data_IF_005732699250
#
_entry.id   IF_005732699250
#
_cell.length_a   1.000
_cell.length_b   1.000
_cell.length_c   1.000
_cell.angle_alpha   90.00
_cell.angle_beta   90.00
_cell.angle_gamma   90.00
#
_symmetry.space_group_name_H-M   'P 1'
#
loop_
_entity.id
_entity.type
_entity.pdbx_description
1 polymer ?
#
# COMPACT_ATOMS: atom_id res chain seq x y z
N UNK A 1 -2.17 9.52 6.44
CA UNK A 1 -2.70 8.00 7.01
C UNK A 1 -3.62 7.37 5.42
N UNK A 2 -3.08 6.14 4.93
CA UNK A 2 -3.54 5.90 4.07
C UNK A 2 -5.23 5.86 3.77
N UNK A 3 -5.39 5.48 4.72
CA UNK A 3 -7.02 5.04 4.93
C UNK A 3 -7.87 6.38 4.61
N UNK A 4 -7.16 7.61 4.95
CA UNK A 4 -8.04 8.84 4.90
C UNK A 4 -8.08 9.18 3.33
N UNK A 5 -7.15 8.45 2.51
CA UNK A 5 -6.79 9.14 1.03
C UNK A 5 -7.60 8.08 0.42
N UNK A 6 -8.08 6.96 0.80
CA UNK A 6 -9.32 6.69 0.25
C UNK A 6 -10.65 6.68 0.10
N UNK A 7 -10.81 7.47 1.34
CA UNK A 7 -11.93 8.39 1.70
C UNK A 7 -11.72 9.63 1.04
N UNK A 8 -10.43 10.12 1.09
CA UNK A 8 -10.60 11.54 0.14
C UNK A 8 -11.02 11.37 -1.79
N UNK A 9 -9.80 10.65 -2.18
CA UNK A 9 -10.28 10.12 -3.28
C UNK A 9 -11.32 9.41 -3.82
N UNK A 10 -12.57 9.12 -2.86
CA UNK A 10 -14.01 8.39 -3.08
C UNK A 10 -13.60 7.17 -3.79
N UNK A 11 -12.62 6.22 -3.59
CA UNK A 11 -12.21 4.98 -3.94
C UNK A 11 -13.34 4.38 -3.14
N UNK A 12 -14.08 3.53 -4.26
CA UNK A 12 -14.84 2.43 -3.83
C UNK A 12 -14.26 1.58 -2.77
N UNK A 13 -14.83 1.37 -1.55
CA UNK A 13 -14.17 0.43 -1.06
C UNK A 13 -13.78 -1.14 -1.41
N UNK A 14 -15.19 -1.68 -2.19
CA UNK A 14 -15.04 -3.00 -2.70
C UNK A 14 -13.99 -3.13 -3.46
N UNK A 15 -13.16 -2.26 -4.17
CA UNK A 15 -12.44 -2.03 -5.07
C UNK A 15 -10.41 -1.64 -4.73
N UNK A 16 -10.57 -1.91 -3.03
CA UNK A 16 -9.47 -1.83 -2.08
C UNK A 16 -9.16 -3.24 -1.51
N UNK A 17 -7.70 -3.59 -1.96
CA UNK A 17 -7.14 -5.16 -1.74
C UNK A 17 -6.38 -4.74 -1.17
N UNK A 18 -5.49 -5.55 -0.58
CA UNK A 18 -4.11 -5.95 0.02
C UNK A 18 -3.52 -6.98 -0.89
N UNK A 19 -2.56 -6.67 -1.36
CA UNK A 19 -1.31 -7.37 -1.96
C UNK A 19 -0.74 -8.74 -0.93
N UNK A 20 -1.18 -10.05 -1.43
CA UNK A 20 -0.60 -11.19 -1.02
C UNK A 20 1.29 -10.84 -0.09
N UNK A 21 1.25 -10.68 0.84
CA UNK A 21 3.31 -11.21 1.05
C UNK A 21 3.86 -9.44 0.97
N UNK A 22 2.81 -8.82 0.43
CA UNK A 22 3.41 -7.13 0.33
C UNK A 22 2.79 -6.21 1.09
N UNK A 23 2.57 -6.63 2.64
CA UNK A 23 2.30 -5.56 3.08
C UNK A 23 0.83 -5.43 3.74
N UNK A 24 0.65 -4.87 5.04
CA UNK A 24 -0.81 -4.93 5.52
C UNK A 24 -0.44 -3.79 6.57
N UNK A 25 -1.49 -2.85 6.99
CA UNK A 25 -1.58 -2.11 7.97
C UNK A 25 -2.92 -2.34 8.63
N UNK A 26 -3.28 -2.82 10.12
CA UNK A 26 -4.23 -2.92 11.16
C UNK A 26 -5.12 -1.32 11.07
N UNK A 27 -4.41 -0.60 10.85
CA UNK A 27 -4.64 1.15 10.88
C UNK A 27 -5.33 1.64 9.46
N UNK A 28 -4.96 0.82 8.58
CA UNK A 28 -5.67 1.18 7.20
C UNK A 28 -6.87 0.59 7.48
N UNK A 29 -7.06 -0.83 8.19
CA UNK A 29 -8.59 -1.02 8.33
C UNK A 29 -9.23 -0.50 9.03
N UNK A 30 -8.79 -0.22 10.09
CA UNK A 30 -9.06 0.79 11.07
C UNK A 30 -10.24 2.09 10.42
N UNK A 31 -9.39 2.46 9.67
CA UNK A 31 -9.55 4.12 9.18
C UNK A 31 -10.69 3.83 8.03
N UNK A 32 -10.63 2.70 7.61
CA UNK A 32 -11.91 2.09 6.25
C UNK A 32 -13.14 1.75 6.80
N UNK A 33 -13.01 1.17 8.24
CA UNK A 33 -14.01 0.38 8.89
C UNK A 33 -14.28 -0.49 7.98
N UNK A 34 -13.24 -1.34 7.58
CA UNK A 34 -13.39 -2.74 6.17
C UNK A 34 -12.01 -3.77 6.77
N UNK A 35 -12.41 -4.89 6.84
CA UNK A 35 -10.95 -5.64 7.23
C UNK A 35 -11.35 -6.08 5.24
N UNK A 36 -10.19 -5.10 5.11
CA UNK A 36 -10.07 -5.36 3.48
C UNK A 36 -8.99 -6.34 2.95
N UNK A 37 -10.01 -7.35 2.28
CA UNK A 37 -9.38 -8.49 1.38
C UNK A 37 -8.40 -8.34 0.51
N UNK A 38 -7.88 -10.02 0.46
CA UNK A 38 -6.46 -9.80 -0.18
C UNK A 38 -6.43 -10.44 -1.86
N UNK A 39 -5.27 -10.09 -2.48
CA UNK A 39 -5.70 -10.51 -3.54
C UNK A 39 -3.93 -11.12 -3.82
N UNK A 40 -3.73 -12.58 -4.28
CA UNK A 40 -2.50 -12.67 -4.91
C UNK A 40 -2.20 -11.57 -6.36
N UNK A 41 -1.28 -11.75 -6.58
CA UNK A 41 -0.19 -10.78 -8.07
C UNK A 41 -0.82 -11.64 -8.91
N UNK A 42 -1.03 -12.92 -9.12
CA UNK A 42 -1.89 -13.61 -10.46
C UNK A 42 -3.26 -13.10 -10.36
N UNK A 43 -4.12 -13.33 -9.65
CA UNK A 43 -5.50 -12.44 -9.07
C UNK A 43 -5.84 -10.62 -9.64
N UNK A 44 -4.64 -9.80 -8.97
CA UNK A 44 -4.57 -8.79 -9.58
C UNK A 44 -3.84 -8.78 -11.33
N UNK A 45 -3.44 -9.69 -11.71
CA UNK A 45 -3.45 -9.47 -13.50
C UNK A 45 -4.44 -10.21 -14.39
N UNK A 46 -5.22 -11.18 -13.36
CA UNK A 46 -6.78 -11.05 -13.83
C UNK A 46 -7.65 -9.97 -14.21
N UNK A 47 -7.85 -8.98 -12.89
CA UNK A 47 -8.77 -8.43 -12.79
C UNK A 47 -8.98 -7.56 -14.31
N UNK A 48 -9.94 -7.15 -14.60
CA UNK A 48 -10.85 -6.79 -15.91
C UNK A 48 -11.26 -5.23 -15.68
N UNK A 49 -11.18 -4.62 -14.21
CA UNK A 49 -11.32 -3.29 -14.29
C UNK A 49 -10.41 -2.83 -13.43
N UNK A 50 -10.35 -1.34 -13.40
CA UNK A 50 -9.29 -0.84 -12.47
C UNK A 50 -9.44 -0.48 -11.18
N UNK A 51 -8.36 -1.21 -9.92
CA UNK A 51 -8.60 -1.69 -8.68
C UNK A 51 -7.46 -1.13 -7.98
N UNK A 52 -7.54 -0.60 -6.78
CA UNK A 52 -6.40 0.07 -5.63
C UNK A 52 -5.89 -0.81 -4.92
N UNK A 53 -5.13 -1.25 -4.79
CA UNK A 53 -4.05 -2.06 -3.87
C UNK A 53 -3.04 -1.58 -3.25
N UNK A 54 -3.24 -1.95 -1.71
CA UNK A 54 -2.19 -1.09 -0.53
C UNK A 54 -0.98 -2.03 -1.16
N UNK A 55 0.25 -1.70 -0.65
CA UNK A 55 1.05 -2.32 -1.39
C UNK A 55 2.69 -1.50 -0.20
N UNK A 56 3.51 -2.09 0.39
CA UNK A 56 4.81 -1.76 0.64
C UNK A 56 5.68 -1.58 -0.75
N UNK A 57 6.88 -1.03 -0.29
CA UNK A 57 7.92 -0.63 -1.15
C UNK A 57 7.81 -1.40 -2.32
N UNK A 58 8.19 -2.74 -1.55
CA UNK A 58 8.87 -3.78 -2.06
C UNK A 58 7.85 -4.53 -3.26
N UNK A 59 6.25 -4.18 -2.76
CA UNK A 59 4.86 -4.62 -3.21
C UNK A 59 4.40 -3.71 -4.65
N UNK A 60 4.63 -2.43 -4.16
CA UNK A 60 5.16 -1.48 -5.30
C UNK A 60 5.82 -2.00 -6.69
N UNK A 61 7.36 -2.27 -6.08
CA UNK A 61 8.25 -2.41 -7.10
C UNK A 61 8.19 -4.45 -8.00
N UNK A 62 7.72 -5.29 -6.74
CA UNK A 62 6.49 -6.13 -7.74
C UNK A 62 5.60 -6.09 -8.71
N UNK A 63 4.85 -5.42 -8.38
CA UNK A 63 3.60 -4.76 -9.27
C UNK A 63 4.17 -4.43 -10.47
N UNK A 64 5.06 -3.64 -10.82
CA UNK A 64 5.64 -2.81 -11.79
C UNK A 64 6.50 -3.94 -12.55
N UNK A 65 6.96 -3.96 -11.32
CA UNK A 65 7.98 -5.67 -12.42
C UNK A 65 7.12 -6.68 -13.35
N UNK A 66 5.95 -6.69 -12.75
CA UNK A 66 5.00 -7.90 -13.19
C UNK A 66 4.21 -7.26 -14.39
N UNK A 67 4.85 -5.93 -15.26
CA UNK A 67 4.39 -5.03 -16.43
C UNK A 67 2.98 -4.34 -16.35
N UNK A 68 2.82 -4.75 -14.76
CA UNK A 68 1.67 -4.05 -14.43
C UNK A 68 1.69 -2.00 -14.73
N UNK A 69 0.33 -1.83 -15.56
CA UNK A 69 -0.01 -0.41 -15.51
C UNK A 69 -0.43 0.29 -14.10
N UNK A 70 0.11 0.90 -13.21
CA UNK A 70 -0.02 1.52 -12.02
C UNK A 70 0.07 3.39 -11.53
N UNK A 71 -0.46 3.20 -11.18
CA UNK A 71 -0.71 5.06 -10.58
C UNK A 71 -0.60 4.78 -9.19
N UNK A 72 0.54 6.30 -8.55
CA UNK A 72 0.33 6.13 -7.31
C UNK A 72 -1.01 7.30 -6.84
N UNK A 73 -1.83 6.69 -6.35
CA UNK A 73 -3.25 7.84 -5.38
C UNK A 73 -2.36 8.38 -4.19
N UNK A 74 -1.65 7.69 -3.54
CA UNK A 74 -0.74 7.86 -2.32
C UNK A 74 -0.01 7.18 -1.44
N UNK A 75 0.90 7.70 -1.00
CA UNK A 75 1.97 7.09 -0.08
C UNK A 75 1.91 7.78 1.28
N UNK A 76 2.81 6.94 2.10
CA UNK A 76 3.41 6.96 3.43
C UNK A 76 4.33 6.59 3.95
N UNK A 77 5.07 7.04 4.53
CA UNK A 77 5.91 6.33 5.72
C UNK A 77 5.04 5.04 6.44
N UNK A 78 5.75 3.87 6.01
CA UNK A 78 5.55 3.01 7.07
C UNK A 78 6.15 2.75 8.22
N UNK A 79 5.86 3.22 9.33
CA UNK A 79 6.27 3.02 10.67
C UNK A 79 6.55 2.00 11.48
N UNK A 80 6.38 0.61 10.42
CA UNK A 80 6.58 -0.57 10.87
C UNK A 80 7.84 -1.20 11.13
N UNK A 81 8.71 -0.45 11.94
CA UNK A 81 9.77 -0.83 13.10
C UNK A 81 10.08 -1.87 13.57
N UNK A 82 10.61 -3.18 13.15
CA UNK A 82 10.58 -3.93 13.55
C UNK A 82 12.43 -4.42 14.02
N UNK A 83 13.41 -3.28 14.18
CA UNK A 83 14.01 -3.34 14.92
C UNK A 83 14.35 -1.78 15.07
N UNK A 84 14.46 -0.72 17.15
CA UNK A 84 14.94 0.38 16.44
C UNK A 84 16.47 0.07 16.61
N UNK A 85 16.89 1.34 15.67
CA UNK A 85 18.40 1.51 15.49
C UNK A 85 18.89 2.94 15.72
N UNK A 86 19.95 3.16 15.48
CA UNK A 86 20.45 4.81 15.96
C UNK A 86 19.92 5.76 14.76
N UNK A 87 19.94 5.22 13.73
CA UNK A 87 19.63 6.16 12.55
C UNK A 87 17.92 6.59 12.81
N UNK A 88 16.75 5.45 13.16
CA UNK A 88 15.48 5.70 13.54
C UNK A 88 15.44 6.56 14.49
N UNK A 89 16.21 6.51 15.59
CA UNK A 89 16.10 7.39 16.91
C UNK A 89 16.40 9.01 16.88
N UNK A 90 17.16 9.35 15.86
CA UNK A 90 17.88 10.21 15.09
C UNK A 90 16.54 11.10 14.28
N UNK A 91 15.89 12.01 14.52
CA UNK A 91 14.40 12.50 14.00
C UNK A 91 15.05 12.52 12.73
N UNK A 92 16.45 13.47 12.48
CA UNK A 92 16.79 14.43 11.01
C UNK A 92 17.16 13.06 10.07
N UNK A 93 17.23 11.55 10.32
CA UNK A 93 17.77 10.59 10.11
C UNK A 93 16.52 9.68 9.37
N UNK A 94 15.36 9.77 10.35
CA UNK A 94 13.99 8.90 10.59
C UNK A 94 13.68 8.64 9.27
N UNK A 95 13.69 9.59 7.97
CA UNK A 95 12.99 9.22 6.55
C UNK A 95 13.96 8.32 5.61
N UNK A 96 15.43 8.56 6.18
CA UNK A 96 16.34 7.57 5.21
C UNK A 96 16.02 5.96 5.62
N UNK A 97 15.70 5.70 6.87
CA UNK A 97 15.48 4.66 7.21
C UNK A 97 14.01 3.91 7.16
N UNK A 98 13.19 4.89 7.21
CA UNK A 98 11.43 4.27 7.29
C UNK A 98 11.43 4.05 5.81
N UNK A 99 10.61 2.66 5.23
CA UNK A 99 10.03 2.33 3.88
C UNK A 99 8.46 2.91 3.98
N UNK A 100 8.09 3.69 2.62
CA UNK A 100 6.89 3.31 2.26
C UNK A 100 5.88 2.53 2.39
N UNK A 101 4.42 3.36 2.74
CA UNK A 101 3.83 2.45 2.29
C UNK A 101 3.24 2.83 0.94
N UNK A 102 2.17 2.10 -0.12
CA UNK A 102 1.55 2.75 -1.20
C UNK A 102 -0.55 2.38 -1.51
N UNK A 103 -0.89 3.42 -2.18
CA UNK A 103 -2.12 3.08 -2.23
C UNK A 103 -1.74 3.07 -4.19
N UNK A 104 -1.74 1.86 -4.59
CA UNK A 104 -1.61 2.00 -5.91
C UNK A 104 -2.54 1.56 -6.83
N UNK A 105 -3.57 2.70 -7.89
CA UNK A 105 -4.23 2.58 -8.49
C UNK A 105 -3.70 1.13 -10.10
N UNK A 106 -3.95 0.29 -10.33
CA UNK A 106 -4.18 -0.81 -11.07
C UNK A 106 -4.70 -1.44 -12.06
N UNK A 107 -4.41 -1.66 -13.66
CA UNK A 107 -5.55 -1.57 -14.36
C UNK A 107 -6.08 -0.12 -15.29
N UNK A 108 -5.14 0.50 -15.63
CA UNK A 108 -5.48 1.53 -16.97
C UNK A 108 -5.27 1.00 -18.10
#
# INVERSE_FOLDING_TARGET
>A
MLGRAVLAEQVALDDVFYLEGAGRAGSFDFTTARLTPTLTLDELRGMQRPVVVYVSEHGREAVMAAGLQATVLAHSPDFRVTRLNARFLDPRRRDEVLSSAYLLKVGE
#
